data_IF_171137839083
#
_entry.id   IF_171137839083
#
_cell.length_a   1.000
_cell.length_b   1.000
_cell.length_c   1.000
_cell.angle_alpha   90.00
_cell.angle_beta   90.00
_cell.angle_gamma   90.00
#
_symmetry.space_group_name_H-M   'P 1'
#
loop_
_entity.id
_entity.type
_entity.pdbx_description
1 polymer ?
#
# COMPACT_ATOMS: atom_id res chain seq x y z
N UNK A 1 51.56 78.21 -11.69
CA UNK A 1 52.25 77.31 -10.47
C UNK A 1 50.59 77.00 -9.80
N UNK A 2 50.83 75.70 -10.24
CA UNK A 2 51.73 74.30 -9.52
C UNK A 2 50.95 74.52 -8.26
N UNK A 3 50.68 73.24 -7.35
CA UNK A 3 50.33 71.52 -8.00
C UNK A 3 49.93 70.56 -6.73
N UNK A 4 49.60 69.57 -6.83
CA UNK A 4 49.61 68.77 -6.05
C UNK A 4 48.50 68.53 -5.13
N UNK A 5 48.74 67.06 -4.35
CA UNK A 5 48.18 65.97 -5.36
C UNK A 5 47.43 64.93 -4.26
N UNK A 6 46.29 64.00 -4.60
CA UNK A 6 46.11 63.06 -4.32
C UNK A 6 45.38 62.84 -3.27
N UNK A 7 44.43 61.70 -2.69
CA UNK A 7 44.53 60.20 -2.98
C UNK A 7 43.36 59.86 -2.88
N UNK A 8 43.26 58.60 -3.84
CA UNK A 8 41.72 57.55 -4.17
C UNK A 8 41.05 56.86 -2.76
N UNK A 9 40.05 56.76 -3.19
CA UNK A 9 39.17 55.38 -2.87
C UNK A 9 38.58 54.70 -3.63
N UNK A 10 38.20 53.77 -4.54
CA UNK A 10 37.66 53.18 -5.86
C UNK A 10 36.58 52.14 -4.70
N UNK A 11 35.59 51.91 -5.31
CA UNK A 11 34.59 50.90 -5.60
C UNK A 11 33.23 51.06 -5.94
N UNK A 12 32.83 50.16 -6.87
CA UNK A 12 31.57 50.18 -7.28
C UNK A 12 30.46 49.70 -7.96
N UNK A 13 31.37 49.83 -9.35
CA UNK A 13 30.36 49.71 -10.58
C UNK A 13 29.33 48.35 -10.44
N UNK A 14 28.13 48.91 -10.16
CA UNK A 14 26.98 47.81 -11.18
C UNK A 14 25.45 48.91 -10.99
N UNK A 15 25.62 49.66 -11.85
CA UNK A 15 24.48 50.62 -13.12
C UNK A 15 24.31 50.33 -14.30
N UNK A 16 24.82 49.52 -15.23
CA UNK A 16 24.63 49.68 -16.51
C UNK A 16 24.61 47.98 -17.03
N UNK A 17 23.96 47.00 -16.73
CA UNK A 17 23.39 45.86 -17.00
C UNK A 17 21.91 45.57 -17.15
N UNK A 18 21.01 46.52 -16.61
CA UNK A 18 19.69 46.30 -16.83
C UNK A 18 18.39 46.54 -17.76
N UNK A 19 19.07 46.72 -19.00
CA UNK A 19 18.14 47.01 -20.33
C UNK A 19 19.01 46.57 -21.48
N UNK A 20 19.15 45.46 -21.45
CA UNK A 20 18.63 44.76 -22.90
C UNK A 20 17.61 43.25 -22.91
N UNK A 21 17.13 43.07 -23.39
CA UNK A 21 16.07 41.98 -23.79
C UNK A 21 14.55 42.57 -23.28
N UNK A 22 14.01 43.26 -23.46
CA UNK A 22 12.36 43.56 -23.45
C UNK A 22 12.50 44.13 -25.39
N UNK A 23 11.40 43.93 -25.88
CA UNK A 23 10.87 44.07 -27.44
C UNK A 23 11.84 43.53 -28.91
N UNK A 24 11.33 42.25 -28.56
CA UNK A 24 11.03 41.41 -29.75
C UNK A 24 9.46 41.04 -30.24
N UNK A 25 8.59 41.15 -30.57
CA UNK A 25 7.39 40.90 -31.09
C UNK A 25 7.63 39.55 -30.95
N UNK A 26 6.67 38.72 -29.99
CA UNK A 26 6.59 37.15 -29.63
C UNK A 26 5.63 37.25 -30.85
N UNK A 27 6.61 36.18 -31.51
CA UNK A 27 5.74 35.43 -32.52
C UNK A 27 4.53 34.39 -32.31
N UNK A 28 3.27 34.46 -32.40
CA UNK A 28 2.19 33.95 -32.01
C UNK A 28 2.07 32.69 -32.21
N UNK A 29 3.11 32.04 -32.61
CA UNK A 29 3.41 30.41 -32.28
C UNK A 29 3.85 29.94 -30.85
N UNK A 30 4.96 31.07 -30.35
CA UNK A 30 5.27 30.84 -29.24
C UNK A 30 4.34 31.54 -28.07
N UNK A 31 3.64 31.86 -28.17
CA UNK A 31 2.29 32.10 -27.48
C UNK A 31 1.36 30.95 -27.08
N UNK A 32 0.79 30.35 -28.49
CA UNK A 32 0.15 29.51 -28.93
C UNK A 32 1.00 28.10 -27.92
N UNK A 33 2.23 27.66 -28.11
CA UNK A 33 2.78 26.71 -27.34
C UNK A 33 3.44 26.79 -25.78
N UNK A 34 3.40 28.24 -25.53
CA UNK A 34 3.24 28.18 -24.03
C UNK A 34 1.95 27.76 -23.54
N UNK A 35 0.62 28.50 -23.72
CA UNK A 35 -0.38 27.94 -23.77
C UNK A 35 -0.40 26.15 -23.47
N UNK A 36 -0.28 25.83 -24.65
CA UNK A 36 -0.36 24.48 -24.64
C UNK A 36 0.21 23.96 -23.67
N UNK A 37 1.70 24.12 -23.39
CA UNK A 37 2.12 23.57 -22.54
C UNK A 37 1.75 23.34 -20.43
N UNK A 38 1.22 24.98 -20.72
CA UNK A 38 -0.01 25.37 -19.31
C UNK A 38 -1.04 24.00 -19.31
N UNK A 39 -1.29 23.38 -20.55
CA UNK A 39 -2.84 22.73 -20.40
C UNK A 39 -2.74 21.69 -20.20
N UNK A 40 -1.02 20.77 -20.32
CA UNK A 40 -0.70 19.51 -20.49
C UNK A 40 -0.97 18.86 -18.97
N UNK A 41 -0.23 19.70 -18.27
CA UNK A 41 -0.36 19.37 -16.59
C UNK A 41 -1.73 18.82 -16.18
N UNK A 42 -2.71 19.32 -16.44
CA UNK A 42 -4.45 18.52 -15.65
C UNK A 42 -4.78 17.36 -16.77
N UNK A 43 -3.89 16.91 -17.27
CA UNK A 43 -3.94 15.34 -17.65
C UNK A 43 -3.69 14.33 -17.17
N UNK A 44 -2.16 14.91 -16.19
CA UNK A 44 -1.98 14.22 -15.68
C UNK A 44 -2.03 13.65 -14.11
N UNK A 45 -3.00 14.50 -13.87
CA UNK A 45 -4.02 14.62 -12.40
C UNK A 45 -4.75 13.32 -12.29
N UNK A 46 -5.00 12.85 -13.31
CA UNK A 46 -5.95 11.27 -13.01
C UNK A 46 -4.85 10.19 -13.45
N UNK A 47 -3.76 10.13 -13.16
CA UNK A 47 -3.15 8.51 -13.50
C UNK A 47 -2.41 8.45 -11.86
N UNK A 48 -2.49 8.71 -10.26
CA UNK A 48 -1.89 8.63 -9.78
C UNK A 48 -2.70 7.86 -8.97
N UNK A 49 -1.89 6.02 -8.85
CA UNK A 49 -2.53 5.19 -7.60
C UNK A 49 -3.11 3.93 -7.93
N UNK A 50 -2.36 3.23 -9.57
CA UNK A 50 -3.11 1.88 -8.68
C UNK A 50 -1.71 1.33 -9.41
N UNK A 51 0.04 1.60 -8.69
CA UNK A 51 0.68 0.57 -8.68
C UNK A 51 0.37 -0.51 -8.06
N UNK A 52 -0.22 -1.18 -8.89
CA UNK A 52 -0.70 -2.68 -8.01
C UNK A 52 0.52 -3.57 -7.31
N UNK A 53 0.17 -3.59 -6.21
CA UNK A 53 1.44 -4.10 -5.64
C UNK A 53 1.59 -5.29 -5.59
N UNK A 54 2.43 -6.12 -6.29
CA UNK A 54 2.63 -7.40 -6.63
C UNK A 54 2.48 -8.52 -5.45
N UNK A 55 2.31 -7.85 -4.08
CA UNK A 55 3.06 -8.25 -2.90
C UNK A 55 1.47 -8.48 -1.74
N UNK A 56 1.41 -9.17 -1.19
CA UNK A 56 0.41 -8.93 0.16
C UNK A 56 0.74 -7.99 0.87
N UNK A 57 -0.29 -6.63 0.93
CA UNK A 57 0.46 -6.05 2.42
C UNK A 57 -0.19 -6.58 3.63
N UNK A 58 0.92 -7.68 4.53
CA UNK A 58 0.50 -8.41 5.33
C UNK A 58 0.27 -7.18 6.97
N UNK A 59 -0.46 -7.64 7.44
CA UNK A 59 -0.81 -7.14 8.77
C UNK A 59 -0.71 -8.14 10.28
N UNK A 60 -0.81 -7.60 10.88
CA UNK A 60 -0.95 -8.30 12.52
C UNK A 60 -2.12 -8.26 12.75
N UNK A 61 -2.95 -9.83 13.29
CA UNK A 61 -3.98 -9.23 13.21
C UNK A 61 -4.46 -8.43 14.65
N UNK A 62 -3.73 -8.20 16.23
CA UNK A 62 -3.89 -6.49 16.51
C UNK A 62 -4.28 -5.43 15.22
N UNK A 63 -3.42 -5.33 14.78
CA UNK A 63 -3.54 -4.06 14.12
C UNK A 63 -4.52 -4.31 13.10
N UNK A 64 -5.02 -5.23 12.38
CA UNK A 64 -6.23 -5.51 11.36
C UNK A 64 -7.47 -5.25 11.99
N UNK A 65 -7.62 -5.83 13.73
CA UNK A 65 -8.69 -5.51 14.66
C UNK A 65 -9.10 -3.65 14.99
N UNK A 66 -8.15 -3.26 15.17
CA UNK A 66 -7.68 -1.97 15.29
C UNK A 66 -8.02 -0.84 14.31
N UNK A 67 -7.95 -1.53 13.27
CA UNK A 67 -8.31 -0.26 11.74
C UNK A 67 -9.94 -0.02 12.07
N UNK A 68 -10.21 1.24 11.69
CA UNK A 68 -11.72 1.53 11.27
C UNK A 68 -11.69 0.91 9.65
N UNK A 69 -12.09 -0.19 9.39
CA UNK A 69 -12.65 -0.44 7.87
C UNK A 69 -13.78 -1.52 8.20
N UNK A 70 -14.66 -1.86 6.95
CA UNK A 70 -15.68 -2.11 7.01
C UNK A 70 -15.18 -3.63 6.38
N UNK A 71 -14.05 -3.62 5.55
CA UNK A 71 -13.96 -4.79 5.33
C UNK A 71 -13.44 -6.14 5.64
N UNK A 72 -13.66 -7.32 5.34
CA UNK A 72 -13.62 -8.81 6.65
C UNK A 72 -11.72 -8.71 6.59
N UNK A 73 -11.42 -9.54 7.44
CA UNK A 73 -9.83 -9.69 8.06
C UNK A 73 -9.69 -11.03 7.38
N UNK A 74 -8.74 -11.03 6.37
CA UNK A 74 -8.22 -12.49 6.15
C UNK A 74 -7.18 -12.74 6.60
N UNK A 75 -7.02 -13.94 7.56
CA UNK A 75 -5.97 -14.45 8.49
C UNK A 75 -5.33 -15.55 7.66
N UNK A 76 -3.98 -15.47 7.38
CA UNK A 76 -3.12 -16.50 7.21
C UNK A 76 -2.08 -16.88 8.12
N UNK A 77 -2.74 -18.18 8.95
CA UNK A 77 -1.99 -18.58 10.30
C UNK A 77 -1.14 -19.58 10.00
N UNK A 78 0.28 -19.44 10.05
CA UNK A 78 1.30 -20.59 10.02
C UNK A 78 2.15 -21.05 11.73
N UNK A 79 2.52 -22.06 11.56
CA UNK A 79 3.27 -22.50 12.79
C UNK A 79 5.21 -22.32 12.44
N UNK A 80 5.96 -21.77 13.12
CA UNK A 80 7.49 -22.26 13.17
C UNK A 80 7.36 -23.81 12.66
N UNK A 81 8.64 -23.40 11.84
CA UNK A 81 9.42 -24.93 11.22
C UNK A 81 8.17 -25.82 10.13
N UNK A 82 7.35 -24.77 9.42
CA UNK A 82 6.18 -25.83 8.85
C UNK A 82 6.36 -25.30 6.96
N UNK A 83 6.80 -26.90 6.66
CA UNK A 83 7.44 -27.00 5.14
C UNK A 83 6.28 -26.45 4.54
N UNK A 84 5.02 -27.02 4.62
CA UNK A 84 3.70 -27.13 3.58
C UNK A 84 3.39 -25.52 3.82
N UNK A 85 3.38 -24.43 4.96
CA UNK A 85 2.83 -23.27 5.13
C UNK A 85 4.19 -22.47 4.35
N UNK A 86 5.56 -22.23 4.57
CA UNK A 86 6.49 -22.23 3.33
C UNK A 86 6.11 -21.92 2.03
N UNK A 87 5.76 -23.49 1.63
CA UNK A 87 4.88 -23.85 0.43
C UNK A 87 3.86 -22.94 -0.31
N UNK A 88 2.73 -22.51 0.76
CA UNK A 88 1.66 -21.69 0.11
C UNK A 88 2.38 -20.12 0.33
N UNK A 89 3.20 -19.44 1.18
CA UNK A 89 3.74 -18.65 1.17
C UNK A 89 4.31 -18.33 -0.76
N UNK A 90 5.17 -18.92 -0.90
CA UNK A 90 5.65 -19.26 -1.90
C UNK A 90 5.04 -19.31 -3.21
N UNK A 91 3.96 -19.95 -3.32
CA UNK A 91 3.63 -20.96 -4.55
C UNK A 91 1.77 -19.74 -4.54
N UNK A 92 1.67 -19.42 -3.54
CA UNK A 92 0.35 -19.07 -3.56
C UNK A 92 -0.21 -17.62 -3.21
N UNK A 93 0.61 -16.74 -2.02
CA UNK A 93 1.17 -15.82 -1.73
C UNK A 93 1.61 -14.51 -2.72
N UNK A 94 2.58 -15.21 -3.53
CA UNK A 94 3.22 -14.46 -4.87
C UNK A 94 2.41 -14.17 -5.71
N UNK A 95 1.19 -14.57 -6.30
CA UNK A 95 0.80 -14.72 -7.31
C UNK A 95 0.09 -12.94 -6.78
N UNK A 96 0.02 -12.25 -8.19
CA UNK A 96 -0.31 -10.84 -8.28
C UNK A 96 -1.99 -10.66 -8.55
N UNK A 97 -2.75 -11.97 -8.98
CA UNK A 97 -4.03 -11.62 -9.08
C UNK A 97 -4.83 -11.73 -7.83
N UNK A 98 -4.16 -13.03 -6.36
CA UNK A 98 -4.54 -13.14 -5.92
C UNK A 98 -4.19 -12.15 -4.43
N UNK A 99 -3.00 -11.22 -4.77
CA UNK A 99 -2.15 -10.53 -3.90
C UNK A 99 -3.24 -9.05 -4.44
N UNK A 100 -3.57 -8.86 -5.23
CA UNK A 100 -4.67 -7.60 -5.55
C UNK A 100 -6.01 -8.08 -4.70
N UNK A 101 -6.33 -9.36 -5.02
CA UNK A 101 -7.69 -9.45 -4.12
C UNK A 101 -7.64 -9.63 -2.72
N UNK A 102 -6.85 -9.51 -2.03
CA UNK A 102 -6.28 -9.81 -0.56
C UNK A 102 -6.30 -8.21 -0.42
N UNK A 103 -5.65 -7.30 -0.91
CA UNK A 103 -5.20 -5.61 -0.51
C UNK A 103 -6.80 -4.92 -1.14
N UNK A 104 -7.13 -5.45 -1.48
CA UNK A 104 -8.64 -4.28 -2.36
C UNK A 104 -9.42 -4.85 -1.49
N UNK A 105 -9.97 -6.63 -1.48
CA UNK A 105 -11.39 -6.44 -0.73
C UNK A 105 -11.45 -6.92 0.90
N UNK A 106 -10.04 -7.15 0.88
CA UNK A 106 -9.87 -7.85 3.13
C UNK A 106 -8.69 -6.76 3.94
N UNK A 107 -8.50 -7.23 4.91
CA UNK A 107 -7.20 -6.93 5.48
C UNK A 107 -6.61 -7.93 5.81
N UNK A 108 -5.29 -8.09 4.59
CA UNK A 108 -4.88 -9.04 4.96
C UNK A 108 -3.78 -9.41 5.98
N UNK A 109 -3.86 -10.57 6.96
CA UNK A 109 -2.88 -11.07 8.09
C UNK A 109 -2.00 -11.75 7.91
N UNK A 110 -0.90 -12.18 8.55
CA UNK A 110 -0.13 -13.02 8.74
C UNK A 110 0.42 -13.39 10.40
N UNK A 111 -0.24 -14.48 10.62
CA UNK A 111 0.58 -14.76 12.06
C UNK A 111 0.89 -16.33 11.83
N UNK A 112 2.24 -15.78 12.98
CA UNK A 112 3.11 -16.88 13.44
C UNK A 112 2.60 -18.02 14.42
N UNK A 113 1.81 -18.97 15.13
CA UNK A 113 1.30 -19.11 16.05
C UNK A 113 1.85 -20.32 16.46
N UNK A 114 2.43 -20.64 17.29
CA UNK A 114 2.42 -22.07 18.29
C UNK A 114 0.85 -22.41 18.85
N UNK A 115 1.16 -23.83 18.77
CA UNK A 115 -0.34 -24.26 19.33
C UNK A 115 -1.08 -23.86 20.44
N UNK A 116 -0.40 -23.48 21.63
CA UNK A 116 -0.80 -23.26 22.37
C UNK A 116 -1.08 -21.69 22.60
N UNK A 117 -0.35 -20.81 21.88
CA UNK A 117 -0.21 -19.35 21.48
C UNK A 117 -1.83 -19.11 20.72
N UNK A 118 -2.25 -19.61 19.72
CA UNK A 118 -3.55 -19.32 19.20
C UNK A 118 -4.54 -18.76 19.75
N UNK A 119 -4.89 -19.22 21.10
CA UNK A 119 -6.43 -18.45 22.05
C UNK A 119 -5.71 -16.91 22.26
N UNK A 120 -4.40 -16.60 21.88
CA UNK A 120 -4.08 -15.41 22.69
C UNK A 120 -3.98 -14.66 21.49
N UNK A 121 -3.46 -15.00 20.63
CA UNK A 121 -3.66 -13.83 18.95
C UNK A 121 -4.88 -13.76 19.10
N UNK A 122 -6.03 -14.30 18.45
CA UNK A 122 -7.03 -14.32 18.70
C UNK A 122 -8.38 -14.28 19.41
N UNK A 123 -7.94 -13.73 20.81
CA UNK A 123 -8.38 -13.89 22.13
C UNK A 123 -10.42 -13.24 22.36
N UNK A 124 -10.47 -12.26 21.08
CA UNK A 124 -11.85 -11.98 20.97
C UNK A 124 -13.03 -12.95 20.30
N UNK A 125 -12.11 -13.98 19.54
CA UNK A 125 -13.16 -15.20 18.81
C UNK A 125 -13.21 -16.02 19.92
N UNK A 126 -14.46 -16.79 19.47
CA UNK A 126 -15.03 -17.81 20.45
C UNK A 126 -15.62 -18.50 19.51
N UNK A 127 -15.39 -20.10 19.58
CA UNK A 127 -16.35 -20.76 18.59
C UNK A 127 -18.02 -21.20 19.13
N UNK A 128 -18.30 -22.49 18.44
CA UNK A 128 -19.93 -22.52 19.09
C UNK A 128 -20.16 -22.71 20.09
N UNK A 129 -19.06 -23.01 20.87
CA UNK A 129 -19.41 -23.58 22.71
C UNK A 129 -19.37 -22.59 23.65
N UNK A 130 -18.72 -21.22 22.94
CA UNK A 130 -17.97 -20.07 23.61
C UNK A 130 -16.65 -20.32 23.90
N UNK A 131 -15.66 -21.44 23.38
CA UNK A 131 -14.39 -22.00 23.90
C UNK A 131 -13.64 -20.81 22.74
N UNK A 132 -12.01 -21.10 23.45
CA UNK A 132 -11.55 -19.64 22.77
C UNK A 132 -10.75 -20.63 21.03
N UNK A 133 -11.24 -19.49 20.21
CA UNK A 133 -10.68 -20.14 19.11
C UNK A 133 -9.14 -20.94 19.09
N UNK A 134 -8.98 -22.21 18.70
CA UNK A 134 -8.28 -23.15 18.75
C UNK A 134 -7.78 -23.57 17.53
N UNK A 135 -6.42 -23.75 16.58
CA UNK A 135 -6.27 -24.47 15.58
C UNK A 135 -5.92 -26.10 15.37
N UNK A 136 -6.26 -26.53 14.53
CA UNK A 136 -5.95 -27.97 15.06
C UNK A 136 -4.87 -28.45 13.48
N UNK A 137 -4.79 -27.58 13.02
CA UNK A 137 -3.80 -27.90 12.42
C UNK A 137 -3.03 -26.54 11.98
N UNK A 138 -1.99 -26.72 10.28
CA UNK A 138 -1.11 -25.47 9.70
C UNK A 138 -1.19 -26.00 8.53
N UNK A 139 -0.68 -25.20 7.14
CA UNK A 139 -1.24 -23.95 7.15
C UNK A 139 -3.22 -23.88 7.45
N UNK A 140 -3.50 -22.54 8.04
CA UNK A 140 -4.48 -22.25 7.96
C UNK A 140 -5.06 -20.81 7.33
N UNK A 141 -6.34 -20.92 7.24
CA UNK A 141 -6.67 -19.90 6.52
C UNK A 141 -8.03 -19.32 7.28
N UNK A 142 -8.65 -17.94 7.31
CA UNK A 142 -9.39 -17.83 8.12
C UNK A 142 -10.08 -16.53 7.64
N UNK A 143 -11.50 -16.27 7.49
CA UNK A 143 -12.08 -15.01 7.75
C UNK A 143 -12.93 -14.51 8.40
N UNK A 144 -12.56 -13.43 8.79
CA UNK A 144 -13.25 -12.73 10.11
C UNK A 144 -14.24 -11.69 9.84
N UNK A 145 -15.11 -11.79 10.69
CA UNK A 145 -16.18 -10.33 10.04
C UNK A 145 -16.87 -10.24 11.30
N UNK A 146 -16.48 -9.00 12.04
CA UNK A 146 -16.80 -8.55 13.73
C UNK A 146 -16.20 -9.78 14.23
N UNK A 147 -17.30 -10.65 15.26
CA UNK A 147 -16.76 -11.73 16.25
C UNK A 147 -17.28 -12.94 15.65
N UNK A 148 -17.79 -12.79 14.18
CA UNK A 148 -17.91 -14.30 12.97
C UNK A 148 -16.48 -14.52 12.29
N UNK A 149 -16.17 -15.85 12.33
CA UNK A 149 -15.53 -16.48 11.66
C UNK A 149 -15.38 -17.64 10.92
N UNK A 150 -14.93 -17.82 9.62
CA UNK A 150 -14.68 -19.08 9.06
C UNK A 150 -13.52 -19.75 8.97
N UNK A 151 -13.10 -20.62 9.49
CA UNK A 151 -11.42 -21.50 9.26
C UNK A 151 -11.37 -22.29 8.68
N UNK A 152 -10.67 -22.64 7.60
CA UNK A 152 -10.15 -23.78 6.80
C UNK A 152 -8.55 -24.05 6.92
N UNK A 153 -8.48 -25.33 7.37
CA UNK A 153 -7.37 -25.93 7.64
C UNK A 153 -6.35 -26.44 6.39
N UNK A 154 -4.95 -26.85 6.41
CA UNK A 154 -4.15 -27.13 4.97
C UNK A 154 -4.33 -26.47 4.34
N UNK A 155 -2.92 -26.75 3.23
CA UNK A 155 -2.56 -25.95 1.97
C UNK A 155 -3.79 -26.03 1.02
N UNK A 156 -3.86 -24.59 0.37
CA UNK A 156 -4.66 -24.20 -0.23
C UNK A 156 -4.28 -23.27 -1.46
N UNK A 157 -4.56 -24.17 -2.83
CA UNK A 157 -3.98 -23.53 -3.86
C UNK A 157 -4.33 -22.08 -4.40
N UNK A 158 -4.21 -21.59 -5.74
CA UNK A 158 -4.91 -20.22 -5.77
C UNK A 158 -5.89 -20.47 -6.41
N UNK A 159 -6.32 -21.16 -6.93
CA UNK A 159 -8.05 -21.56 -7.15
C UNK A 159 -8.76 -21.51 -6.14
N UNK A 160 -8.25 -22.11 -5.06
CA UNK A 160 -8.67 -22.98 -3.72
C UNK A 160 -9.38 -21.98 -2.78
N UNK A 161 -8.55 -20.47 -2.83
CA UNK A 161 -7.94 -19.60 -2.42
C UNK A 161 -9.23 -18.91 -2.39
N UNK A 162 -8.81 -18.46 -3.87
CA UNK A 162 -9.87 -17.48 -5.00
C UNK A 162 -11.06 -17.84 -4.14
N UNK A 163 -11.43 -19.34 -4.53
CA UNK A 163 -12.63 -19.50 -4.29
C UNK A 163 -13.38 -19.31 -3.32
N UNK A 164 -12.76 -19.65 -2.23
CA UNK A 164 -12.88 -19.03 -0.43
C UNK A 164 -13.19 -17.90 -0.44
N UNK A 165 -12.40 -16.63 -1.17
CA UNK A 165 -12.34 -15.68 -1.01
C UNK A 165 -13.51 -14.56 -1.70
N UNK A 166 -13.80 -15.30 -2.77
CA UNK A 166 -15.03 -14.82 -3.58
C UNK A 166 -16.69 -15.68 -3.03
N UNK A 167 -16.51 -16.93 -2.65
CA UNK A 167 -17.42 -17.31 -1.04
C UNK A 167 -17.84 -16.11 -0.12
N UNK A 168 -16.90 -15.82 0.43
CA UNK A 168 -16.82 -14.97 1.40
C UNK A 168 -17.36 -13.79 1.41
N UNK A 169 -16.64 -12.53 0.16
CA UNK A 169 -17.15 -11.75 -0.60
C UNK A 169 -18.69 -11.56 -0.87
N UNK A 170 -19.40 -12.74 -1.43
CA UNK A 170 -20.92 -13.04 -1.85
C UNK A 170 -21.38 -13.23 -0.87
N UNK A 171 -20.90 -13.38 0.31
CA UNK A 171 -22.25 -13.46 1.70
C UNK A 171 -22.39 -12.46 1.98
N UNK A 172 -23.12 -11.48 1.36
CA UNK A 172 -23.28 -10.11 2.46
C UNK A 172 -24.97 -10.13 2.06
N UNK A 173 -25.70 -11.23 2.78
CA UNK A 173 -27.20 -11.17 3.02
C UNK A 173 -27.30 -11.64 4.92
#
# INVERSE_FOLDING_TARGET
>A
MNSNESIYLDSGSSGYLFNYIIEKPMNKFFIAIIAAIILIPSLYAGISSTLYTTQVEWHSYQDARAMDSTKPIFVFAKMRFCTTCAAMEKDVFTDPSLAKILNEQFIPVRETINFMLSSFVFDDLKDNKGEQLTFRGFPAVMIVRGDQYSLSHGYKSVEQLQTLLNKATNKVD
#
